data_IF_348428332857
#
_entry.id   IF_348428332857
#
_cell.length_a   1.000
_cell.length_b   1.000
_cell.length_c   1.000
_cell.angle_alpha   90.00
_cell.angle_beta   90.00
_cell.angle_gamma   90.00
#
_symmetry.space_group_name_H-M   'P 1'
#
loop_
_entity.id
_entity.type
_entity.pdbx_description
1 polymer ?
#
# COMPACT_ATOMS: atom_id res chain seq x y z
N UNK A 1 -12.10 -1.62 -7.04
CA UNK A 1 -10.83 -2.69 -7.84
C UNK A 1 -9.96 -3.85 -7.21
N UNK A 2 -8.68 -3.03 -6.49
CA UNK A 2 -7.88 -4.21 -6.27
C UNK A 2 -8.32 -4.72 -4.85
N UNK A 3 -9.08 -4.08 -3.64
CA UNK A 3 -9.95 -4.74 -2.72
C UNK A 3 -10.78 -5.03 -2.84
N UNK A 4 -11.30 -5.60 -4.41
CA UNK A 4 -12.51 -6.23 -4.25
C UNK A 4 -12.02 -7.41 -5.21
N UNK A 5 -11.14 -7.39 -5.78
CA UNK A 5 -10.84 -8.37 -7.39
C UNK A 5 -9.35 -9.12 -7.02
N UNK A 6 -8.53 -8.06 -5.65
CA UNK A 6 -7.36 -8.48 -5.99
C UNK A 6 -6.63 -8.94 -4.31
N UNK A 7 -7.37 -8.37 -3.51
CA UNK A 7 -6.87 -8.27 -2.23
C UNK A 7 -7.83 -9.82 -1.47
N UNK A 8 -9.28 -10.27 -1.90
CA UNK A 8 -9.55 -11.12 -1.39
C UNK A 8 -9.36 -12.73 -1.94
N UNK A 9 -8.05 -12.45 -3.33
CA UNK A 9 -7.64 -13.88 -4.09
C UNK A 9 -6.90 -14.39 -2.53
N UNK A 10 -7.13 -15.85 -2.84
CA UNK A 10 -6.59 -16.46 -1.47
C UNK A 10 -4.84 -16.27 -1.20
N UNK A 11 -4.13 -16.40 -2.23
CA UNK A 11 -2.87 -15.67 -2.55
C UNK A 11 -1.76 -14.56 -1.70
N UNK A 12 -2.73 -13.87 -2.24
CA UNK A 12 -2.68 -12.42 -1.81
C UNK A 12 -3.62 -12.13 0.17
N UNK A 13 -4.70 -12.86 -0.01
CA UNK A 13 -5.23 -12.58 1.43
C UNK A 13 -3.76 -13.63 2.55
N UNK A 14 -3.87 -14.52 1.77
CA UNK A 14 -2.46 -15.17 2.81
C UNK A 14 -1.64 -14.24 2.93
N UNK A 15 -0.44 -13.92 2.75
CA UNK A 15 0.07 -12.69 2.88
C UNK A 15 -0.11 -11.55 3.46
N UNK A 16 -1.32 -11.00 2.96
CA UNK A 16 -1.75 -9.56 3.50
C UNK A 16 -2.05 -10.34 5.45
N UNK A 17 -2.36 -11.25 5.77
CA UNK A 17 -2.71 -11.93 6.91
C UNK A 17 -1.53 -11.66 8.17
N UNK A 18 0.30 -11.24 7.36
CA UNK A 18 1.19 -11.06 8.11
C UNK A 18 1.45 -9.91 8.10
N UNK A 19 0.29 -9.07 7.89
CA UNK A 19 1.03 -7.33 7.95
C UNK A 19 -0.14 -7.18 8.21
N UNK A 20 0.05 -5.17 8.81
CA UNK A 20 -1.23 -4.61 9.70
C UNK A 20 -1.65 -3.80 8.46
N UNK A 21 -2.68 -3.32 8.12
CA UNK A 21 -3.56 -2.62 7.26
C UNK A 21 -3.42 -1.06 7.91
N UNK A 22 -2.50 -0.21 7.34
CA UNK A 22 -2.50 1.59 7.27
C UNK A 22 -3.17 1.90 6.17
N UNK A 23 -4.41 2.64 6.62
CA UNK A 23 -4.71 3.04 5.23
C UNK A 23 -4.91 4.83 5.76
N UNK A 24 -3.96 5.30 4.22
CA UNK A 24 -3.70 6.36 4.49
C UNK A 24 -5.00 7.57 3.77
N UNK A 25 -5.70 8.38 4.75
CA UNK A 25 -6.75 8.64 3.33
C UNK A 25 -6.65 10.28 2.66
N UNK A 26 -5.94 10.53 2.01
CA UNK A 26 -5.28 11.45 0.89
C UNK A 26 -6.29 12.77 0.37
N UNK A 27 -7.90 12.37 0.28
CA UNK A 27 -8.40 13.07 -0.45
C UNK A 27 -9.84 13.49 0.05
N UNK A 28 -9.77 13.12 1.60
CA UNK A 28 -10.95 13.43 2.33
C UNK A 28 -10.81 13.41 3.49
N UNK A 29 -11.46 14.10 4.78
CA UNK A 29 -10.86 13.99 6.59
C UNK A 29 -10.09 15.10 6.71
N UNK A 30 -10.26 15.08 8.31
CA UNK A 30 -9.44 16.04 9.26
C UNK A 30 -7.99 16.08 9.40
N UNK A 31 -7.40 15.04 8.35
CA UNK A 31 -5.65 15.13 8.06
C UNK A 31 -5.31 14.71 6.92
N UNK A 32 -6.27 15.38 6.26
CA UNK A 32 -5.82 14.94 4.88
C UNK A 32 -4.71 15.41 4.20
N UNK A 33 -4.80 17.26 4.52
CA UNK A 33 -3.12 17.66 4.00
C UNK A 33 -2.35 17.13 4.59
N UNK A 34 -1.74 16.85 6.32
CA UNK A 34 -1.10 15.52 6.74
C UNK A 34 -0.46 14.29 6.19
N UNK A 35 -1.77 13.62 5.74
CA UNK A 35 -1.36 12.76 5.47
C UNK A 35 -0.99 12.83 3.64
N UNK A 36 -1.64 13.77 3.12
CA UNK A 36 -1.16 14.26 1.55
C UNK A 36 0.48 14.40 1.36
N UNK A 37 1.19 15.00 2.66
CA UNK A 37 2.35 15.23 2.86
C UNK A 37 3.25 14.24 3.40
N UNK A 38 2.51 13.03 3.98
CA UNK A 38 3.18 11.90 3.93
C UNK A 38 3.63 11.11 3.12
N UNK A 39 2.28 11.07 2.32
CA UNK A 39 2.21 10.41 1.56
C UNK A 39 3.65 10.80 0.01
N UNK A 40 3.85 11.91 -0.09
CA UNK A 40 5.09 12.56 -0.79
C UNK A 40 5.75 12.26 -0.36
N UNK A 41 6.27 12.14 1.54
CA UNK A 41 7.82 11.69 1.83
C UNK A 41 7.68 10.27 1.71
N UNK A 42 6.77 9.21 1.51
CA UNK A 42 6.98 7.72 1.59
C UNK A 42 7.01 7.62 0.25
N UNK A 43 6.31 8.01 -0.77
CA UNK A 43 6.37 7.85 -1.83
C UNK A 43 7.19 8.66 -2.93
N UNK A 44 6.81 9.61 -2.97
CA UNK A 44 7.24 10.51 -4.04
C UNK A 44 6.25 10.96 -4.81
N UNK A 45 5.09 10.30 -4.42
CA UNK A 45 4.06 10.67 -5.54
C UNK A 45 2.55 11.16 -4.67
N UNK A 46 1.57 12.10 -5.30
CA UNK A 46 0.50 12.27 -4.86
C UNK A 46 -0.76 11.46 -5.63
N UNK A 47 -0.31 10.45 -6.40
CA UNK A 47 -0.96 9.54 -7.77
C UNK A 47 -1.89 8.30 -6.46
N UNK A 48 -2.85 7.85 -6.54
CA UNK A 48 -4.15 7.13 -5.85
C UNK A 48 -4.60 5.89 -7.02
N UNK A 49 -4.52 4.55 -6.66
CA UNK A 49 -4.32 4.21 -5.58
C UNK A 49 -2.70 4.10 -4.98
N UNK A 50 -2.23 4.03 -4.16
CA UNK A 50 -0.88 3.79 -3.87
C UNK A 50 -0.43 2.45 -2.37
N UNK A 51 0.65 1.99 -2.68
CA UNK A 51 0.85 0.48 -2.06
C UNK A 51 2.13 0.91 -1.77
N UNK A 52 2.52 0.63 -0.26
CA UNK A 52 3.92 0.72 0.21
C UNK A 52 3.93 -0.02 1.26
N UNK A 53 5.05 -0.94 0.87
CA UNK A 53 5.92 -2.05 1.80
C UNK A 53 6.42 -1.01 2.96
N UNK A 54 6.30 -0.82 4.25
CA UNK A 54 7.24 -0.54 5.83
C UNK A 54 7.21 -1.40 7.28
N UNK A 55 8.66 -1.68 6.64
CA UNK A 55 8.90 -2.04 8.55
C UNK A 55 8.30 -1.41 9.91
N UNK A 56 8.08 -2.15 10.28
CA UNK A 56 7.47 -1.63 11.78
C UNK A 56 8.57 -1.09 12.74
N UNK A 57 9.49 -1.82 12.80
CA UNK A 57 10.47 -1.47 13.96
C UNK A 57 11.16 -0.30 13.43
N UNK A 58 11.99 -0.14 12.01
CA UNK A 58 13.07 0.62 11.24
C UNK A 58 12.55 2.07 10.59
N UNK A 59 11.33 2.04 10.49
CA UNK A 59 10.35 2.51 9.76
C UNK A 59 10.95 2.58 7.96
N UNK A 60 11.87 1.67 7.98
CA UNK A 60 12.31 1.72 6.55
C UNK A 60 11.12 1.05 4.91
N UNK A 61 11.10 1.76 4.22
CA UNK A 61 10.44 1.46 2.64
C UNK A 61 11.01 0.11 2.18
N UNK A 62 10.11 -0.49 2.46
CA UNK A 62 10.59 -1.91 1.72
C UNK A 62 10.03 -2.42 0.26
N UNK A 63 9.24 -1.72 -0.15
CA UNK A 63 8.50 -1.56 -1.29
C UNK A 63 7.26 -0.41 -2.03
N UNK A 64 7.50 0.12 -3.19
CA UNK A 64 6.68 0.94 -3.69
C UNK A 64 5.68 -0.22 -4.99
N UNK A 65 4.22 0.14 -4.90
CA UNK A 65 3.17 -0.38 -5.68
C UNK A 65 2.49 1.03 -6.21
N UNK A 66 3.03 1.43 -7.49
CA UNK A 66 1.79 2.47 -7.56
C UNK A 66 0.36 1.85 -8.59
N UNK A 67 -1.13 2.59 -8.26
CA UNK A 67 -1.90 1.68 -8.78
C UNK A 67 -2.48 1.00 -8.55
N UNK A 68 -3.50 0.49 -9.65
CA UNK A 68 -3.86 -0.72 -9.96
C UNK A 68 -2.96 -1.75 -10.46
N UNK A 69 -2.88 -3.14 -10.13
CA UNK A 69 -1.73 -4.18 -11.02
C UNK A 69 -2.41 -5.56 -10.93
N UNK A 70 -2.20 -6.35 -11.30
CA UNK A 70 -2.31 -7.66 -11.54
C UNK A 70 -2.32 -8.31 -10.33
N UNK A 71 -3.14 -9.20 -10.05
CA UNK A 71 -2.68 -10.44 -8.83
C UNK A 71 -1.45 -10.60 -8.31
N UNK A 72 -0.56 -11.21 -9.34
CA UNK A 72 0.76 -11.75 -9.68
C UNK A 72 1.94 -10.81 -9.24
N UNK A 73 1.63 -9.46 -9.63
CA UNK A 73 2.79 -8.62 -9.74
C UNK A 73 2.40 -7.70 -8.45
N UNK A 74 1.21 -7.84 -7.74
CA UNK A 74 1.13 -7.54 -6.54
C UNK A 74 1.03 -8.65 -5.68
N UNK A 75 1.44 -9.94 -5.38
CA UNK A 75 2.30 -10.83 -5.00
C UNK A 75 3.78 -10.43 -4.89
N UNK A 76 4.01 -10.49 -5.93
CA UNK A 76 5.49 -10.00 -5.96
C UNK A 76 5.84 -8.45 -4.58
N UNK A 77 5.08 -7.82 -5.28
CA UNK A 77 5.86 -6.39 -4.39
C UNK A 77 5.21 -7.21 -2.86
N UNK A 78 4.19 -8.09 -2.56
CA UNK A 78 4.04 -8.59 -1.21
C UNK A 78 5.14 -8.83 -0.28
N UNK A 79 6.32 -9.47 -1.27
CA UNK A 79 7.15 -10.32 -1.27
C UNK A 79 8.37 -10.08 -0.89
N UNK A 80 8.29 -8.34 -1.23
CA UNK A 80 9.79 -7.64 -1.58
C UNK A 80 10.53 -8.21 -2.31
N UNK A 81 10.16 -8.84 -3.63
CA UNK A 81 10.65 -8.66 -5.03
C UNK A 81 9.96 -7.93 -5.92
#
# INVERSE_FOLDING_TARGET
>A
MMEEKVFPLPAVAGELNNMVEARLHTDGGPAMDENRELQLELTGSYANPYYLLLDSETEEVLGLQAGATSPETFLEFLKGN
#
